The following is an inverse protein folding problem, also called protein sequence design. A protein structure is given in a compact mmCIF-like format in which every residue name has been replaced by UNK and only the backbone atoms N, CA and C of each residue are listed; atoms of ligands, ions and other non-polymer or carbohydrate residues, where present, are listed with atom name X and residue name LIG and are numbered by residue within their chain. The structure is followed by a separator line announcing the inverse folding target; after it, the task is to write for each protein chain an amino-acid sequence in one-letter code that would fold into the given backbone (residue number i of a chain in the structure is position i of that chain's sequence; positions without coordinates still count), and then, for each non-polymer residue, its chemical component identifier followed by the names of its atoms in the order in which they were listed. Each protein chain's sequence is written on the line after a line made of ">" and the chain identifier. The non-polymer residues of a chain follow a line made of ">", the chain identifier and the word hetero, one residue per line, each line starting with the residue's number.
data_IF_294863769668
#
_entry.id   IF_294863769668
#
_cell.length_a   1.000
_cell.length_b   1.000
_cell.length_c   1.000
_cell.angle_alpha   90.00
_cell.angle_beta   90.00
_cell.angle_gamma   90.00
#
_symmetry.space_group_name_H-M   'P 1'
#
loop_
_entity.id
_entity.type
_entity.pdbx_description
1 polymer ?
#
# COMPACT_ATOMS: atom_id res chain seq x y z
N UNK A 1 -17.08 9.44 -13.25
CA UNK A 1 -16.76 8.90 -12.03
C UNK A 1 -15.62 10.49 -11.30
N UNK A 2 -15.96 10.16 -9.83
CA UNK A 2 -15.16 11.34 -9.29
C UNK A 2 -14.28 11.05 -8.47
N UNK A 3 -12.96 11.35 -8.81
CA UNK A 3 -11.51 11.25 -8.64
C UNK A 3 -11.21 11.59 -6.61
N UNK A 4 -10.92 10.33 -5.99
CA UNK A 4 -10.95 11.12 -4.50
C UNK A 4 -9.81 12.09 -4.19
N UNK A 5 -10.73 12.91 -3.79
CA UNK A 5 -9.47 14.15 -3.34
C UNK A 5 -8.23 13.67 -2.56
N UNK A 6 -6.86 14.92 -2.55
CA UNK A 6 -5.77 14.29 -2.16
C UNK A 6 -5.78 13.89 -0.86
N UNK A 7 -6.51 14.96 0.32
CA UNK A 7 -6.65 15.44 1.31
C UNK A 7 -7.02 13.05 2.32
N UNK A 8 -7.61 12.37 1.43
CA UNK A 8 -8.48 11.45 1.91
C UNK A 8 -7.75 10.45 1.36
N UNK A 9 -6.71 10.57 -0.07
CA UNK A 9 -5.97 9.67 0.04
C UNK A 9 -4.35 9.65 1.29
N UNK A 10 -3.91 10.88 1.46
CA UNK A 10 -3.49 11.17 2.67
C UNK A 10 -3.53 10.43 3.64
N UNK A 11 -4.74 10.68 4.24
CA UNK A 11 -5.53 10.26 5.27
C UNK A 11 -5.73 8.45 5.23
N UNK A 12 -5.92 7.94 4.17
CA UNK A 12 -6.00 6.34 4.23
C UNK A 12 -4.61 5.98 4.22
N UNK A 13 -3.79 6.67 3.54
CA UNK A 13 -1.88 6.40 3.44
C UNK A 13 -1.52 6.32 5.14
N UNK A 14 -2.22 7.43 5.84
CA UNK A 14 -1.73 7.37 7.35
C UNK A 14 -2.17 6.06 7.94
N UNK A 15 -3.46 5.85 7.71
CA UNK A 15 -4.06 4.67 8.65
C UNK A 15 -3.16 3.63 8.06
N UNK A 16 -3.16 3.04 6.97
CA UNK A 16 -2.46 1.98 6.36
C UNK A 16 -0.92 1.43 6.79
N UNK A 17 -0.19 2.81 6.72
CA UNK A 17 0.53 3.01 7.34
C UNK A 17 0.95 2.24 9.11
N UNK A 18 0.22 2.75 10.24
CA UNK A 18 -0.15 2.24 11.14
C UNK A 18 -0.12 0.85 11.38
N UNK A 19 -0.98 0.47 10.20
CA UNK A 19 -1.41 -1.51 10.20
C UNK A 19 -0.32 -2.15 9.76
N UNK A 20 0.41 -1.43 8.44
CA UNK A 20 2.37 -1.59 8.54
C UNK A 20 3.03 -1.50 9.52
N UNK A 21 3.44 -0.64 9.99
CA UNK A 21 4.04 -1.01 11.48
C UNK A 21 3.85 -1.94 12.24
N UNK A 22 2.54 -2.19 12.52
CA UNK A 22 2.32 -3.50 13.38
C UNK A 22 2.72 -4.40 12.75
N UNK A 23 2.25 -4.75 11.37
CA UNK A 23 3.02 -5.95 10.94
C UNK A 23 4.25 -6.14 10.66
N UNK A 24 5.03 -4.66 10.67
CA UNK A 24 6.69 -4.98 11.11
C UNK A 24 6.87 -5.56 12.02
N UNK A 25 6.25 -4.82 13.35
CA UNK A 25 6.78 -5.27 14.41
C UNK A 25 6.86 -7.14 14.42
N UNK A 26 5.59 -7.65 14.24
CA UNK A 26 5.10 -8.75 14.53
C UNK A 26 6.49 -9.39 13.61
N UNK A 27 6.22 -9.05 12.22
CA UNK A 27 8.05 -9.74 11.01
C UNK A 27 9.11 -10.07 11.86
N UNK A 28 9.21 -8.55 12.39
CA UNK A 28 10.54 -8.29 13.05
C UNK A 28 11.03 -9.08 13.95
N UNK A 29 9.68 -9.02 14.95
CA UNK A 29 9.80 -10.50 15.82
C UNK A 29 10.02 -11.87 15.85
N UNK A 30 9.27 -12.33 14.23
CA UNK A 30 9.29 -13.86 13.67
C UNK A 30 11.05 -14.12 13.16
N UNK A 31 11.36 -12.92 12.66
CA UNK A 31 12.35 -13.40 11.98
C UNK A 31 13.36 -12.80 12.70
N UNK A 32 13.54 -12.33 13.99
CA UNK A 32 14.89 -12.37 14.99
C UNK A 32 15.11 -13.20 16.00
N UNK A 33 13.40 -13.99 15.94
CA UNK A 33 13.29 -15.15 16.74
C UNK A 33 13.64 -16.55 16.07
N UNK A 34 13.92 -16.55 14.67
CA UNK A 34 14.04 -17.48 13.75
C UNK A 34 15.82 -17.55 13.87
N UNK A 35 16.37 -16.85 13.54
CA UNK A 35 17.91 -16.60 13.90
C UNK A 35 18.19 -16.32 15.12
N UNK A 36 17.89 -16.10 16.15
CA UNK A 36 17.78 -16.22 17.83
C UNK A 36 19.14 -14.25 17.90
N UNK A 37 19.17 -14.18 19.27
CA UNK A 37 19.39 -13.58 19.28
C UNK A 37 20.98 -12.95 19.01
N UNK A 38 21.62 -14.12 19.29
CA UNK A 38 22.65 -14.32 19.57
C UNK A 38 23.27 -14.28 18.02
N UNK A 39 22.69 -14.67 17.30
CA UNK A 39 22.76 -14.93 15.80
C UNK A 39 22.83 -13.45 14.83
N UNK A 40 21.68 -13.22 15.37
CA UNK A 40 21.16 -11.64 14.84
C UNK A 40 22.14 -10.38 15.03
N UNK A 41 23.09 -10.40 15.75
CA UNK A 41 24.04 -9.46 16.27
C UNK A 41 25.03 -10.04 16.83
N UNK A 42 26.61 -9.55 16.94
CA UNK A 42 27.78 -9.42 16.92
C UNK A 42 28.42 -8.44 17.53
N UNK A 43 28.78 -8.54 18.57
CA UNK A 43 29.50 -7.44 19.42
C UNK A 43 31.48 -7.45 18.57
N UNK A 44 31.86 -6.68 18.54
CA UNK A 44 33.08 -6.42 17.70
C UNK A 44 33.51 -4.99 18.30
N UNK A 45 34.17 -5.17 19.43
CA UNK A 45 34.74 -4.24 20.31
C UNK A 45 33.72 -3.74 21.27
N UNK A 46 33.22 -2.14 21.03
CA UNK A 46 32.68 -1.63 21.49
C UNK A 46 30.94 -1.78 20.56
N UNK A 47 31.22 -1.94 19.52
CA UNK A 47 30.03 -1.71 18.55
C UNK A 47 29.23 -3.16 18.33
N UNK A 48 27.83 -2.59 18.36
CA UNK A 48 27.00 -3.92 17.98
C UNK A 48 27.18 -3.59 16.24
N UNK A 49 27.36 -4.98 15.70
CA UNK A 49 27.01 -4.78 14.03
C UNK A 49 25.93 -6.09 14.31
N UNK A 50 25.01 -6.18 13.37
CA UNK A 50 24.31 -7.01 12.70
C UNK A 50 24.57 -7.87 11.65
N UNK A 51 24.31 -8.97 12.11
CA UNK A 51 25.12 -10.15 10.67
C UNK A 51 23.67 -9.75 9.36
N UNK A 52 24.78 -9.80 8.17
CA UNK A 52 24.08 -9.26 6.80
C UNK A 52 22.95 -10.39 6.85
N UNK A 53 23.10 -11.37 6.99
CA UNK A 53 21.99 -12.60 6.25
C UNK A 53 21.00 -11.63 7.07
N UNK A 54 20.79 -11.90 8.17
CA UNK A 54 19.91 -11.22 9.21
C UNK A 54 18.97 -9.83 8.63
N UNK A 55 20.04 -8.79 8.81
CA UNK A 55 19.53 -7.61 7.51
C UNK A 55 18.68 -7.82 6.57
N UNK A 56 19.54 -8.36 5.34
CA UNK A 56 18.91 -8.80 4.02
C UNK A 56 17.57 -9.58 3.93
N UNK A 57 17.37 -10.19 5.38
CA UNK A 57 16.21 -11.63 5.51
C UNK A 57 15.28 -10.30 5.67
N UNK A 58 15.43 -9.51 6.98
CA UNK A 58 14.75 -8.29 7.30
C UNK A 58 13.99 -7.93 6.81
N UNK A 59 14.96 -6.86 5.87
CA UNK A 59 14.60 -6.21 4.90
C UNK A 59 13.23 -6.85 3.58
N UNK A 60 14.02 -7.92 3.31
CA UNK A 60 13.26 -8.91 2.58
C UNK A 60 11.66 -9.34 2.67
N UNK A 61 12.13 -9.49 4.24
CA UNK A 61 10.58 -9.79 4.85
C UNK A 61 9.94 -8.98 4.96
N UNK A 62 10.15 -7.54 5.45
CA UNK A 62 9.13 -6.43 5.52
C UNK A 62 8.67 -5.51 4.01
N UNK A 63 9.58 -5.59 3.03
CA UNK A 63 8.99 -5.33 1.66
C UNK A 63 7.92 -6.51 1.32
N UNK A 64 8.55 -7.68 1.47
CA UNK A 64 7.58 -8.86 0.75
C UNK A 64 6.09 -9.11 1.76
N UNK A 65 6.03 -8.36 2.76
CA UNK A 65 5.03 -8.01 3.48
C UNK A 65 3.97 -6.99 3.40
N UNK A 66 4.42 -5.67 3.32
CA UNK A 66 3.95 -4.70 2.05
C UNK A 66 2.86 -4.98 1.23
N UNK A 67 4.17 -5.48 0.01
CA UNK A 67 3.69 -6.32 -1.16
C UNK A 67 2.06 -6.69 -1.08
N UNK A 68 2.60 -8.18 -0.56
CA UNK A 68 1.39 -8.90 0.12
C UNK A 68 0.18 -8.13 0.38
N UNK A 69 -0.13 -7.35 1.58
CA UNK A 69 -0.65 -6.52 2.29
C UNK A 69 -1.01 -5.54 1.09
N UNK A 70 -0.71 -4.53 0.49
CA UNK A 70 -1.21 -3.99 -0.86
C UNK A 70 -2.10 -4.74 -2.00
N UNK A 71 -0.98 -5.67 -2.10
CA UNK A 71 -1.19 -6.56 -3.38
C UNK A 71 -2.58 -7.46 -3.30
N UNK A 72 -3.01 -7.64 -1.95
CA UNK A 72 -3.63 -8.71 -1.43
C UNK A 72 -5.12 -7.72 -1.36
N UNK A 73 -5.39 -6.42 -0.96
CA UNK A 73 -6.62 -5.71 -0.92
C UNK A 73 -6.56 -4.98 -1.93
N UNK A 74 -5.63 -4.94 -3.15
CA UNK A 74 -6.01 -4.02 -3.94
C UNK A 74 -6.43 -4.64 -5.39
N UNK A 75 -6.06 -6.03 -5.80
CA UNK A 75 -6.41 -6.58 -6.46
C UNK A 75 -7.73 -7.77 -5.81
N UNK A 76 -8.08 -7.67 -5.10
CA UNK A 76 -9.27 -8.30 -4.42
C UNK A 76 -10.47 -7.51 -4.28
N UNK A 77 -10.13 -6.76 -3.41
CA UNK A 77 -11.32 -5.57 -2.91
C UNK A 77 -11.33 -4.17 -3.69
N UNK A 78 -9.82 -3.68 -3.95
CA UNK A 78 -9.57 -2.21 -4.40
C UNK A 78 -8.91 -1.34 -3.79
N UNK A 79 -9.23 -1.89 -2.38
CA UNK A 79 -9.32 -0.84 -0.58
C UNK A 79 -8.77 -1.44 0.18
N UNK A 80 -7.48 -1.03 0.72
CA UNK A 80 -7.32 -1.09 1.97
C UNK A 80 -7.64 -0.87 3.19
N UNK A 81 -7.66 -1.44 4.33
CA UNK A 81 -8.25 -1.05 5.73
C UNK A 81 -8.42 1.01 6.14
N UNK A 82 -7.41 1.65 5.42
CA UNK A 82 -7.32 3.09 5.65
C UNK A 82 -8.45 3.41 4.60
N UNK A 83 -7.96 2.77 3.06
CA UNK A 83 -8.81 3.04 2.38
C UNK A 83 -10.84 3.01 2.42
N UNK A 84 -11.08 2.28 3.15
CA UNK A 84 -12.24 1.54 3.52
C UNK A 84 -13.07 2.72 4.46
N UNK A 85 -11.96 2.98 5.76
CA UNK A 85 -12.34 3.87 6.22
C UNK A 85 -12.64 5.32 5.79
N UNK A 86 -12.46 5.82 4.33
CA UNK A 86 -12.56 6.83 3.99
C UNK A 86 -12.94 7.20 2.83
N UNK A 87 -13.57 5.73 2.11
CA UNK A 87 -14.41 5.72 1.67
C UNK A 87 -14.06 5.95 0.07
N UNK A 88 -12.82 5.79 -0.43
CA UNK A 88 -12.07 5.52 -1.42
C UNK A 88 -11.48 4.17 -2.45
N UNK A 89 -11.57 4.07 -3.25
CA UNK A 89 -11.59 2.86 -4.11
C UNK A 89 -9.81 2.67 -4.89
N UNK A 90 -8.73 1.51 -4.80
CA UNK A 90 -8.40 1.61 -6.48
C UNK A 90 -8.93 0.95 -7.11
N UNK A 91 -9.25 1.80 -8.80
CA UNK A 91 -9.30 0.69 -9.98
C UNK A 91 -8.70 1.27 -11.24
N UNK A 92 -8.93 0.57 -12.15
CA UNK A 92 -8.83 0.83 -13.53
C UNK A 92 -9.79 1.96 -14.10
N UNK A 93 -9.24 2.79 -15.48
CA UNK A 93 -10.37 4.17 -15.70
C UNK A 93 -11.76 3.04 -16.45
N UNK A 94 -11.58 1.90 -16.41
CA UNK A 94 -13.01 0.94 -16.34
C UNK A 94 -13.68 0.96 -15.62
N UNK A 95 -13.42 0.58 -14.35
CA UNK A 95 -13.86 0.46 -13.18
C UNK A 95 -13.42 -1.33 -12.44
N UNK A 96 -12.48 -1.83 -13.79
CA UNK A 96 -12.03 -3.19 -13.30
C UNK A 96 -11.06 -3.36 -12.46
N UNK A 97 -11.01 -4.61 -11.41
CA UNK A 97 -9.71 -4.28 -10.07
C UNK A 97 -7.94 -4.16 -10.54
N UNK A 98 -7.46 -3.44 -10.11
CA UNK A 98 -5.92 -3.97 -10.69
C UNK A 98 -5.34 -4.82 -10.69
N UNK A 99 -4.07 -4.55 -11.55
CA UNK A 99 -3.20 -6.28 -11.82
C UNK A 99 -2.03 -5.89 -10.75
N UNK A 100 -1.30 -7.39 -10.71
CA UNK A 100 -0.33 -7.44 -9.76
C UNK A 100 0.87 -6.54 -10.07
N UNK A 101 0.88 -6.19 -11.52
CA UNK A 101 1.85 -5.06 -12.34
C UNK A 101 1.80 -4.03 -12.07
N UNK A 102 0.67 -3.51 -12.18
CA UNK A 102 0.09 -2.14 -11.45
C UNK A 102 0.51 -1.98 -9.84
N UNK A 103 0.28 -2.91 -9.22
CA UNK A 103 0.43 -3.02 -7.71
C UNK A 103 2.09 -2.62 -7.63
N UNK A 104 2.72 -3.54 -8.21
CA UNK A 104 4.18 -3.56 -7.76
C UNK A 104 4.95 -1.85 -8.56
N UNK A 105 4.05 -1.48 -9.81
CA UNK A 105 4.22 0.12 -10.04
C UNK A 105 3.96 0.88 -9.09
N UNK A 106 2.65 0.84 -8.43
CA UNK A 106 2.03 1.79 -7.14
C UNK A 106 3.40 1.81 -6.39
N UNK A 107 3.61 0.06 -5.87
CA UNK A 107 4.55 0.01 -4.26
C UNK A 107 5.93 0.64 -4.41
N UNK A 108 6.23 0.82 -5.83
CA UNK A 108 7.38 1.89 -6.08
C UNK A 108 7.33 3.01 -5.76
N UNK A 109 6.47 3.44 -6.72
CA UNK A 109 6.47 5.12 -7.45
C UNK A 109 5.67 5.75 -5.80
N UNK A 110 4.81 5.29 -4.64
CA UNK A 110 4.29 5.67 -3.78
C UNK A 110 5.53 6.34 -2.87
N UNK A 111 6.37 5.09 -2.45
CA UNK A 111 7.46 5.74 -1.41
C UNK A 111 8.31 7.16 -2.26
N UNK A 112 8.75 6.59 -3.52
CA UNK A 112 9.55 7.71 -4.11
C UNK A 112 8.62 8.80 -3.85
N UNK A 113 7.31 9.27 -4.79
CA UNK A 113 6.95 10.11 -4.61
C UNK A 113 6.79 10.79 -3.03
N UNK A 114 6.97 10.47 -1.80
CA UNK A 114 6.69 10.37 -0.77
C UNK A 114 8.40 10.91 -0.45
N UNK A 115 8.86 10.50 -0.56
CA UNK A 115 10.65 10.57 -0.66
C UNK A 115 11.30 12.41 -0.91
N UNK A 116 10.28 12.50 -2.57
CA UNK A 116 10.44 13.40 -3.25
C UNK A 116 9.63 14.63 -2.46
N UNK A 117 9.49 14.94 -0.88
CA UNK A 117 8.45 15.87 -0.12
C UNK A 117 7.38 15.71 -0.78
N UNK A 118 7.07 14.89 -1.19
CA UNK A 118 5.53 14.25 -1.55
C UNK A 118 4.88 15.38 -3.17
N UNK A 119 6.10 15.49 -3.62
CA UNK A 119 5.55 16.17 -5.15
C UNK A 119 4.49 15.30 -5.52
N UNK A 120 4.95 14.35 -5.99
CA UNK A 120 3.84 12.88 -6.97
C UNK A 120 2.80 12.88 -6.39
N UNK A 121 2.66 13.21 -4.87
CA UNK A 121 0.83 13.73 -4.48
C UNK A 121 0.70 14.70 -4.50
N UNK A 122 1.28 15.71 -4.42
CA UNK A 122 1.30 17.57 -4.73
C UNK A 122 0.63 17.49 -6.27
N UNK A 123 1.22 17.00 -7.34
CA UNK A 123 1.14 16.40 -8.34
C UNK A 123 -0.76 16.84 -9.18
N UNK A 124 -1.12 16.15 -7.66
CA UNK A 124 -2.97 15.87 -8.26
C UNK A 124 -3.88 17.25 -8.45
N UNK A 125 -2.77 18.56 -7.60
CA UNK A 125 -3.38 19.41 -7.05
C UNK A 125 -2.56 20.20 -8.83
N UNK A 126 -2.60 19.81 -9.59
CA UNK A 126 -1.97 20.71 -11.16
C UNK A 126 -2.63 19.63 -11.68
N UNK A 127 -2.17 18.66 -12.05
CA UNK A 127 -2.93 17.51 -13.28
C UNK A 127 -4.70 17.96 -13.38
N UNK A 128 -4.68 18.17 -14.31
CA UNK A 128 -6.48 18.39 -14.70
C UNK A 128 -7.19 17.35 -14.19
N UNK A 129 -7.37 16.13 -14.38
CA UNK A 129 -7.90 15.17 -13.49
C UNK A 129 -7.47 14.80 -12.53
N UNK A 130 -6.71 15.52 -11.31
CA UNK A 130 -6.45 15.16 -10.31
C UNK A 130 -5.67 13.75 -9.56
N UNK A 131 -5.06 13.02 -11.04
CA UNK A 131 -4.41 12.29 -10.66
C UNK A 131 -2.75 12.09 -10.15
N UNK A 132 -2.18 11.68 -9.09
CA UNK A 132 -0.71 11.17 -8.82
C UNK A 132 -0.11 10.73 -9.47
N UNK A 133 1.23 10.44 -9.27
CA UNK A 133 1.96 9.91 -10.16
C UNK A 133 2.24 8.40 -10.00
N UNK A 134 1.66 7.77 -8.88
CA UNK A 134 1.21 6.66 -8.74
C UNK A 134 0.47 5.97 -9.30
N UNK A 135 -0.36 6.78 -9.58
CA UNK A 135 -1.72 6.87 -11.14
C UNK A 135 -1.65 7.09 -12.24
N UNK A 136 -0.32 7.88 -12.51
CA UNK A 136 -0.16 7.68 -14.03
C UNK A 136 0.71 6.39 -14.25
N UNK A 137 1.67 6.36 -13.56
CA UNK A 137 2.65 5.32 -13.79
C UNK A 137 1.97 3.57 -13.73
N UNK A 138 0.63 3.40 -13.21
CA UNK A 138 0.41 2.30 -12.81
C UNK A 138 -0.84 2.35 -14.04
N UNK A 139 -1.11 3.25 -14.41
CA UNK A 139 -2.67 3.27 -15.63
C UNK A 139 -3.67 3.51 -14.42
N UNK A 140 -3.97 3.44 -13.19
CA UNK A 140 -5.20 3.28 -12.34
C UNK A 140 -5.23 4.96 -11.52
N UNK A 141 -6.79 4.72 -10.86
CA UNK A 141 -7.23 6.07 -10.35
C UNK A 141 -7.82 5.61 -9.20
N UNK A 142 -8.15 6.00 -8.23
CA UNK A 142 -8.25 6.63 -7.00
C UNK A 142 -9.61 7.01 -7.23
N UNK A 143 -10.77 6.72 -6.71
CA UNK A 143 -12.25 7.25 -6.77
C UNK A 143 -12.76 6.96 -5.33
N UNK A 144 -13.69 7.87 -5.21
CA UNK A 144 -14.74 8.03 -4.35
C UNK A 144 -15.87 6.71 -4.83
N UNK A 145 -16.49 5.91 -3.24
CA UNK A 145 -17.05 5.02 -2.99
C UNK A 145 -18.35 5.54 -3.13
N UNK A 146 -18.82 6.53 -3.07
CA UNK A 146 -20.12 7.00 -2.36
C UNK A 146 -20.99 7.24 -3.88
N UNK A 147 -20.49 6.66 -5.11
CA UNK A 147 -20.95 7.29 -6.24
C UNK A 147 -21.17 6.05 -7.07
N UNK A 148 -20.95 4.81 -6.74
CA UNK A 148 -21.02 3.88 -7.17
C UNK A 148 -22.96 3.22 -6.72
N UNK A 149 -23.92 2.75 -7.93
CA UNK A 149 -24.98 2.59 -8.13
C UNK A 149 -24.90 1.39 -6.86
N UNK A 150 -25.60 0.82 -6.07
CA UNK A 150 -25.84 -0.59 -5.41
C UNK A 150 -25.83 -1.58 -6.50
N UNK A 151 -25.19 -2.59 -6.39
CA UNK A 151 -25.51 -3.90 -7.22
C UNK A 151 -26.69 -3.74 -7.34
N UNK A 152 -27.23 -3.18 -8.43
CA UNK A 152 -28.83 -4.36 -9.19
C UNK A 152 -28.41 -5.71 -8.50
N UNK A 153 -29.88 -6.00 -8.11
CA UNK A 153 -29.94 -7.22 -7.62
C UNK A 153 -30.56 -7.85 -8.67
N UNK A 154 -29.24 -9.01 -8.86
CA UNK A 154 -29.71 -9.65 -9.79
C UNK A 154 -29.94 -11.40 -8.82
N UNK A 155 -30.79 -11.31 -8.08
CA UNK A 155 -31.35 -11.93 -6.62
C UNK A 155 -32.74 -12.25 -5.92
N UNK A 156 -33.72 -11.50 -7.02
CA UNK A 156 -34.69 -11.37 -6.75
C UNK A 156 -36.02 -11.97 -7.62
N UNK A 157 -35.29 -12.96 -8.32
CA UNK A 157 -36.50 -13.57 -9.55
C UNK A 157 -36.63 -15.12 -8.84
N UNK A 158 -36.58 -15.65 -7.72
CA UNK A 158 -36.66 -16.92 -7.23
C UNK A 158 -38.32 -16.86 -5.93
N UNK A 159 -39.28 -16.59 -6.58
CA UNK A 159 -40.48 -17.31 -5.80
C UNK A 159 -41.60 -17.81 -6.87
#
# INVERSE_FOLDING_TARGET
>A
MQIAPLWRRLAAIVYDSVLLIAIWIVVSFLVTAAFGIEESRQVQGSQIVFNPLYQYTLFAAMLGSALLFFGWFWTHSGQTLGMQAWKIRVQNADGSPVDWRQVLLRCVCAPLSLGLLGLGYLWALVDAHGRTWPDLVSGSVVVRRDNFPPRSGADQSGS
#
